data_IF_009301491355
#
_entry.id   IF_009301491355
#
_cell.length_a   1.000
_cell.length_b   1.000
_cell.length_c   1.000
_cell.angle_alpha   90.00
_cell.angle_beta   90.00
_cell.angle_gamma   90.00
#
_symmetry.space_group_name_H-M   'P 1'
#
loop_
_entity.id
_entity.type
_entity.pdbx_description
1 polymer ?
#
# COMPACT_ATOMS: atom_id res chain seq x y z
N UNK A 1 7.73 -3.99 -23.07
CA UNK A 1 8.42 -5.12 -22.82
C UNK A 1 7.68 -5.59 -21.50
N UNK A 2 7.12 -6.43 -21.72
CA UNK A 2 6.18 -7.00 -19.98
C UNK A 2 7.34 -7.50 -19.24
N UNK A 3 7.42 -6.75 -17.90
CA UNK A 3 8.06 -6.97 -16.58
C UNK A 3 7.18 -8.13 -16.35
N UNK A 4 7.90 -9.10 -16.07
CA UNK A 4 7.75 -10.40 -15.23
C UNK A 4 7.77 -10.05 -13.94
N UNK A 5 7.00 -9.35 -13.37
CA UNK A 5 7.22 -9.95 -12.08
C UNK A 5 7.46 -11.03 -11.66
N UNK A 6 8.50 -11.63 -11.04
CA UNK A 6 9.05 -12.93 -11.22
C UNK A 6 7.93 -13.96 -10.02
N UNK A 7 6.68 -14.52 -10.38
CA UNK A 7 6.18 -15.45 -9.75
C UNK A 7 6.91 -16.28 -9.74
N UNK A 8 7.72 -16.43 -8.02
CA UNK A 8 8.87 -17.84 -8.27
C UNK A 8 7.75 -18.39 -7.76
N UNK A 9 8.09 -19.52 -8.69
CA UNK A 9 8.20 -20.79 -7.82
C UNK A 9 7.69 -21.19 -6.46
N UNK A 10 7.21 -21.36 -5.85
CA UNK A 10 7.38 -21.87 -4.55
C UNK A 10 8.14 -23.58 -4.83
N UNK A 11 8.81 -23.86 -4.23
CA UNK A 11 9.98 -24.81 -3.72
C UNK A 11 8.61 -25.64 -2.91
N UNK A 12 8.07 -27.07 -3.78
CA UNK A 12 7.55 -28.07 -3.16
C UNK A 12 8.52 -28.93 -2.30
N UNK A 13 8.90 -27.84 -1.22
CA UNK A 13 9.46 -28.85 -0.05
C UNK A 13 7.96 -29.38 0.82
N UNK A 14 7.55 -30.13 0.86
CA UNK A 14 6.27 -30.71 1.78
C UNK A 14 6.01 -30.37 3.30
N UNK A 15 6.85 -29.08 3.69
CA UNK A 15 6.34 -27.99 4.53
C UNK A 15 5.38 -26.80 4.25
N UNK A 16 4.33 -26.72 5.19
CA UNK A 16 3.33 -26.02 5.12
C UNK A 16 3.60 -24.12 4.32
N UNK A 17 2.71 -24.04 3.28
CA UNK A 17 3.09 -22.80 2.90
C UNK A 17 3.46 -21.73 3.69
N UNK A 18 4.20 -20.86 3.67
CA UNK A 18 5.06 -20.20 4.56
C UNK A 18 4.30 -18.58 4.05
N UNK A 19 3.56 -17.72 4.64
CA UNK A 19 3.44 -16.26 3.95
C UNK A 19 5.03 -15.52 4.16
N UNK A 20 4.85 -14.70 2.93
CA UNK A 20 6.03 -13.73 2.84
C UNK A 20 5.71 -12.79 3.55
N UNK A 21 6.02 -12.44 4.22
CA UNK A 21 6.24 -10.96 5.04
C UNK A 21 7.35 -10.21 4.92
N UNK A 22 6.46 -8.88 4.79
CA UNK A 22 7.47 -7.54 4.70
C UNK A 22 7.36 -6.89 5.38
N UNK A 23 8.39 -5.35 5.83
CA UNK A 23 8.40 -4.38 6.43
C UNK A 23 8.17 -2.95 5.53
N UNK A 24 7.81 -2.24 6.33
CA UNK A 24 8.03 -0.77 5.81
C UNK A 24 8.85 0.04 6.39
N UNK A 25 9.97 0.57 5.35
CA UNK A 25 10.89 1.39 5.23
C UNK A 25 11.04 2.46 5.10
N UNK A 26 11.81 3.90 5.54
CA UNK A 26 11.72 5.19 4.90
C UNK A 26 13.12 5.00 4.76
N UNK A 27 13.72 6.49 4.18
CA UNK A 27 14.57 6.99 3.87
C UNK A 27 15.71 7.49 5.29
N UNK A 28 14.87 7.74 6.15
CA UNK A 28 15.10 7.95 7.68
C UNK A 28 15.19 6.58 8.57
N UNK A 29 14.73 5.86 8.16
CA UNK A 29 14.93 4.93 9.39
C UNK A 29 15.49 3.34 8.64
N UNK A 30 15.45 3.57 7.58
CA UNK A 30 16.10 2.16 7.35
C UNK A 30 17.37 1.16 7.48
N UNK A 31 18.52 2.77 8.50
CA UNK A 31 19.41 2.03 9.20
C UNK A 31 19.04 1.60 10.12
N UNK A 32 18.00 2.15 10.82
CA UNK A 32 17.83 1.97 12.36
C UNK A 32 16.91 0.25 12.60
N UNK A 33 16.14 -0.15 11.42
CA UNK A 33 15.26 -1.24 11.79
C UNK A 33 15.93 -2.46 11.73
N UNK A 34 16.01 -2.84 12.04
CA UNK A 34 16.19 -4.87 12.76
C UNK A 34 15.36 -5.87 12.43
N UNK A 35 14.76 -6.46 11.66
CA UNK A 35 13.85 -7.29 11.66
C UNK A 35 14.38 -8.19 10.65
N UNK A 36 14.73 -9.54 11.36
CA UNK A 36 15.67 -10.60 10.69
C UNK A 36 14.74 -11.79 10.05
N UNK A 37 13.08 -11.35 10.85
CA UNK A 37 12.49 -12.42 10.07
C UNK A 37 11.28 -12.07 9.04
N UNK A 38 11.53 -10.81 8.30
CA UNK A 38 10.63 -10.13 7.48
C UNK A 38 11.53 -10.98 5.77
N UNK A 39 11.07 -10.65 4.98
CA UNK A 39 11.19 -11.45 4.30
C UNK A 39 11.66 -10.34 2.74
N UNK A 40 11.00 -9.32 2.72
CA UNK A 40 11.07 -8.02 1.67
C UNK A 40 11.16 -7.28 2.70
N UNK A 41 11.36 -5.85 1.79
CA UNK A 41 10.93 -4.38 2.59
C UNK A 41 10.23 -3.66 1.16
N UNK A 42 9.16 -2.96 2.09
CA UNK A 42 8.31 -2.10 0.81
C UNK A 42 9.54 -0.58 1.58
N UNK A 43 9.30 0.31 0.56
CA UNK A 43 9.96 1.69 0.46
C UNK A 43 9.09 2.43 0.61
N UNK A 44 8.81 3.28 2.19
CA UNK A 44 7.43 4.66 1.82
C UNK A 44 8.69 5.52 1.52
N UNK A 45 7.53 6.62 0.61
CA UNK A 45 8.34 7.92 -0.34
C UNK A 45 7.89 8.54 0.82
N UNK A 46 8.73 9.88 1.01
CA UNK A 46 8.04 11.08 1.69
C UNK A 46 8.48 12.54 0.29
N UNK A 47 7.78 13.25 0.13
CA UNK A 47 7.99 14.30 -0.72
C UNK A 47 9.21 15.04 -0.33
N UNK A 48 9.61 15.23 0.85
CA UNK A 48 10.97 16.07 1.12
C UNK A 48 12.06 14.90 0.75
N UNK A 49 11.85 13.58 0.19
CA UNK A 49 13.17 12.79 -0.19
C UNK A 49 13.40 13.08 -1.40
N UNK A 50 12.49 13.57 -2.48
CA UNK A 50 12.58 14.15 -3.91
C UNK A 50 14.12 14.91 -3.91
N UNK A 51 14.52 15.78 -2.67
CA UNK A 51 15.61 16.36 -3.17
C UNK A 51 17.09 15.54 -3.03
N UNK A 52 16.34 14.70 -1.75
CA UNK A 52 17.77 13.80 -1.52
C UNK A 52 18.32 12.57 -2.13
N UNK A 53 17.15 12.03 -2.98
CA UNK A 53 17.03 11.06 -3.81
C UNK A 53 17.88 10.78 -5.12
N UNK A 54 19.00 10.23 -4.90
CA UNK A 54 19.89 10.61 -6.50
C UNK A 54 19.79 8.61 -6.90
N UNK A 55 20.17 8.70 -8.24
CA UNK A 55 20.25 7.20 -8.61
C UNK A 55 21.03 6.66 -7.54
N UNK A 56 22.44 7.59 -7.17
CA UNK A 56 23.36 6.55 -6.82
C UNK A 56 22.89 6.36 -4.92
N UNK A 57 22.01 7.33 -4.42
CA UNK A 57 21.19 7.00 -3.03
C UNK A 57 20.61 5.84 -2.97
N UNK A 58 19.83 5.65 -4.21
CA UNK A 58 18.85 4.53 -4.64
C UNK A 58 19.26 3.28 -4.95
N UNK A 59 20.87 3.23 -5.20
CA UNK A 59 21.74 2.17 -5.60
C UNK A 59 22.34 1.69 -4.53
N UNK A 60 22.97 2.67 -3.44
CA UNK A 60 23.51 2.48 -2.13
C UNK A 60 22.32 2.03 -1.32
N UNK A 61 21.01 2.42 -1.06
CA UNK A 61 20.10 1.98 -0.62
C UNK A 61 19.87 0.22 -0.55
N UNK A 62 19.05 0.28 -2.16
CA UNK A 62 18.97 -0.88 -1.91
C UNK A 62 20.32 -2.56 -2.14
N UNK A 63 21.50 -1.85 -2.09
CA UNK A 63 22.64 -2.77 -1.78
C UNK A 63 22.60 -2.86 0.11
N UNK A 64 22.62 -1.69 1.29
CA UNK A 64 22.23 -1.70 2.21
C UNK A 64 20.86 -2.33 3.03
N UNK A 65 19.63 -2.21 2.38
CA UNK A 65 18.44 -2.29 2.98
C UNK A 65 18.39 -3.94 3.08
N UNK A 66 17.84 -4.66 4.11
CA UNK A 66 17.83 -5.81 4.16
C UNK A 66 16.56 -6.38 5.40
N UNK A 67 15.99 -7.41 4.72
CA UNK A 67 15.74 -7.45 3.39
C UNK A 67 15.43 -6.25 2.03
N UNK A 68 15.71 -7.23 1.15
CA UNK A 68 15.73 -6.30 -0.03
C UNK A 68 14.61 -5.96 -0.47
N UNK A 69 14.48 -4.45 -1.15
CA UNK A 69 12.85 -3.75 -1.60
C UNK A 69 12.60 -4.51 -2.17
N UNK A 70 11.48 -4.69 -2.64
CA UNK A 70 10.25 -5.22 -3.13
C UNK A 70 9.51 -4.73 -3.89
N UNK A 71 9.00 -3.73 -3.13
CA UNK A 71 7.69 -2.70 -3.32
C UNK A 71 8.44 -1.06 -2.99
N UNK A 72 7.52 -0.02 -3.68
CA UNK A 72 7.66 1.07 -3.03
C UNK A 72 6.36 2.12 -2.84
N UNK A 73 5.94 2.09 -1.75
CA UNK A 73 4.87 3.06 -1.55
C UNK A 73 4.69 4.42 -1.92
N UNK A 74 4.17 5.00 -2.98
CA UNK A 74 4.22 6.29 -3.18
C UNK A 74 3.95 7.36 -2.31
N UNK A 75 4.62 8.39 -1.70
CA UNK A 75 4.33 9.71 -0.67
C UNK A 75 2.90 9.94 -0.86
N UNK A 76 1.84 10.00 0.43
CA UNK A 76 1.11 10.64 0.41
C UNK A 76 0.63 12.12 0.62
N UNK A 77 1.34 12.72 0.43
CA UNK A 77 1.97 14.47 0.44
C UNK A 77 2.28 14.61 -0.94
N UNK A 78 2.39 15.86 -1.70
CA UNK A 78 3.13 16.80 -1.95
C UNK A 78 2.96 18.15 -1.65
N UNK A 79 4.39 18.59 -1.94
CA UNK A 79 4.48 20.06 -1.75
C UNK A 79 3.49 21.11 -3.33
N UNK A 80 2.88 21.77 -3.14
CA UNK A 80 2.17 22.18 -4.23
C UNK A 80 1.77 23.88 -4.22
N UNK A 81 2.46 24.65 -4.56
CA UNK A 81 2.39 25.77 -4.11
C UNK A 81 2.62 26.33 -3.01
N UNK A 82 3.77 26.40 -2.39
CA UNK A 82 4.57 25.91 -1.37
C UNK A 82 3.37 25.29 -0.32
N UNK A 83 2.44 24.61 -0.42
CA UNK A 83 2.02 24.32 0.69
C UNK A 83 1.85 22.82 0.34
N UNK A 84 2.31 21.50 1.72
CA UNK A 84 2.08 20.34 1.64
C UNK A 84 0.43 19.90 1.42
N UNK A 85 0.03 18.98 0.26
CA UNK A 85 -1.37 18.99 0.11
C UNK A 85 -1.46 17.43 -0.25
N UNK A 86 -2.35 17.00 0.44
CA UNK A 86 -2.89 15.32 0.18
C UNK A 86 -2.23 14.99 -1.33
N UNK A 87 -1.85 14.13 -1.73
CA UNK A 87 -1.45 13.48 -3.16
C UNK A 87 -2.91 13.01 -3.38
N UNK A 88 -3.38 13.89 -4.18
CA UNK A 88 -4.73 13.45 -5.24
C UNK A 88 -5.10 12.97 -6.72
N UNK A 89 -5.06 11.45 -7.38
CA UNK A 89 -5.11 11.10 -8.20
C UNK A 89 -6.30 11.81 -9.40
N UNK A 90 -7.71 11.83 -8.56
CA UNK A 90 -8.36 12.06 -8.87
C UNK A 90 -9.10 13.56 -8.78
N UNK A 91 -8.14 14.30 -8.39
CA UNK A 91 -9.01 15.78 -8.07
C UNK A 91 -9.40 16.02 -9.38
N UNK A 92 -10.99 17.37 -9.00
CA UNK A 92 -11.33 18.10 -9.76
C UNK A 92 -10.19 19.65 -10.61
N UNK A 93 -9.47 19.78 -9.67
CA UNK A 93 -8.47 20.92 -10.29
C UNK A 93 -7.42 19.99 -11.45
N UNK A 94 -7.51 19.99 -12.36
CA UNK A 94 -6.72 19.59 -13.58
C UNK A 94 -5.21 19.68 -13.41
N UNK A 95 -4.59 21.25 -13.26
CA UNK A 95 -3.18 21.44 -13.22
C UNK A 95 -2.62 20.35 -11.76
N UNK A 96 -3.09 21.00 -10.49
CA UNK A 96 -2.86 20.10 -9.31
C UNK A 96 -2.86 18.34 -9.51
N UNK A 97 -3.93 18.11 -10.18
CA UNK A 97 -3.95 16.74 -10.85
C UNK A 97 -2.84 16.17 -11.36
N UNK A 98 -2.63 17.16 -12.54
CA UNK A 98 -0.99 17.04 -13.33
C UNK A 98 -0.12 16.81 -12.81
N UNK A 99 0.36 17.14 -11.07
CA UNK A 99 1.14 17.53 -10.28
C UNK A 99 1.27 16.32 -9.52
N UNK A 100 0.18 15.62 -9.18
CA UNK A 100 -0.06 14.51 -8.43
C UNK A 100 0.39 13.35 -9.50
N UNK A 101 0.04 13.21 -10.94
CA UNK A 101 0.63 11.97 -11.95
C UNK A 101 2.02 12.78 -12.14
N UNK A 102 2.64 13.70 -12.03
CA UNK A 102 4.15 13.99 -12.14
C UNK A 102 4.76 13.09 -11.29
N UNK A 103 4.44 13.52 -9.78
CA UNK A 103 4.96 12.70 -8.41
C UNK A 103 4.71 11.06 -8.64
N UNK A 104 4.04 10.69 -9.09
CA UNK A 104 4.09 9.29 -9.22
C UNK A 104 5.09 8.78 -10.38
N UNK A 105 5.34 9.78 -11.39
CA UNK A 105 5.61 9.30 -12.39
C UNK A 105 7.80 9.16 -12.31
N UNK A 106 7.92 9.95 -10.88
CA UNK A 106 8.98 10.15 -10.27
C UNK A 106 9.62 8.96 -9.25
N UNK A 107 8.35 8.48 -8.57
CA UNK A 107 8.01 7.43 -7.71
C UNK A 107 8.20 6.37 -8.58
N UNK A 108 7.94 6.35 -9.71
CA UNK A 108 8.28 5.35 -10.81
C UNK A 108 9.55 5.11 -11.54
N UNK A 109 9.96 6.10 -11.82
CA UNK A 109 11.54 6.22 -11.84
C UNK A 109 12.47 5.86 -10.87
N UNK A 110 12.53 5.77 -9.43
CA UNK A 110 13.07 4.93 -8.59
C UNK A 110 12.72 3.99 -8.70
N UNK A 111 11.63 3.42 -8.41
CA UNK A 111 11.26 1.97 -8.81
C UNK A 111 12.02 1.50 -9.86
N UNK A 112 12.25 1.74 -10.99
CA UNK A 112 13.30 1.47 -11.97
C UNK A 112 14.67 0.90 -11.66
N UNK A 113 14.81 2.40 -10.82
CA UNK A 113 16.54 2.01 -10.21
C UNK A 113 16.86 0.69 -9.47
N UNK A 114 16.15 0.96 -8.85
CA UNK A 114 15.83 -0.26 -7.31
C UNK A 114 15.41 -1.79 -7.96
N UNK A 115 15.13 -1.83 -9.89
CA UNK A 115 15.04 -3.08 -10.35
C UNK A 115 13.42 -3.71 -11.09
N UNK A 116 12.65 -2.17 -10.98
CA UNK A 116 11.43 -2.47 -11.49
C UNK A 116 10.67 -2.92 -10.61
N UNK A 117 10.79 -3.06 -9.28
CA UNK A 117 9.86 -3.05 -8.19
C UNK A 117 8.50 -2.52 -8.32
N UNK A 118 7.15 -3.01 -7.85
CA UNK A 118 6.07 -2.52 -7.94
C UNK A 118 5.83 -0.81 -6.94
N UNK A 119 5.44 -0.48 -7.35
CA UNK A 119 4.64 0.99 -7.08
C UNK A 119 2.83 1.08 -6.19
N UNK A 120 2.97 1.00 -5.27
CA UNK A 120 1.89 1.13 -4.33
C UNK A 120 1.51 2.57 -4.67
N UNK A 121 0.13 2.63 -5.10
CA UNK A 121 -0.34 4.13 -4.90
C UNK A 121 -1.83 4.07 -4.61
N UNK A 122 -2.08 5.54 -3.72
CA UNK A 122 -3.88 5.71 -3.26
C UNK A 122 -4.46 6.51 -4.35
N UNK A 123 -5.26 6.03 -4.86
CA UNK A 123 -6.40 7.20 -5.33
C UNK A 123 -6.56 8.30 -5.30
N UNK A 124 -6.09 9.40 -4.19
CA UNK A 124 -6.54 9.94 -4.13
C UNK A 124 -8.32 10.29 -3.31
N UNK A 125 -9.25 11.37 -3.81
CA UNK A 125 -10.64 11.20 -3.32
C UNK A 125 -10.90 11.47 -2.28
N UNK A 126 -10.32 11.93 -1.69
CA UNK A 126 -10.54 12.26 0.41
C UNK A 126 -11.06 13.28 0.21
N UNK A 127 -12.06 13.58 0.77
CA UNK A 127 -13.22 14.68 1.12
C UNK A 127 -13.64 15.22 2.36
N UNK A 128 -14.16 16.13 2.67
CA UNK A 128 -14.61 16.22 3.70
C UNK A 128 -15.94 15.13 4.46
N UNK A 129 -16.76 15.23 3.01
CA UNK A 129 -17.94 14.19 3.33
C UNK A 129 -17.93 13.33 1.71
N UNK A 130 -18.23 11.75 1.57
CA UNK A 130 -18.41 11.35 0.34
C UNK A 130 -19.26 12.53 -0.23
N UNK A 131 -18.50 12.53 -1.78
CA UNK A 131 -19.34 13.66 -2.75
C UNK A 131 -18.69 13.44 -4.32
N UNK A 132 -19.47 13.47 -5.49
CA UNK A 132 -19.31 13.68 -6.50
C UNK A 132 -18.27 12.19 -7.03
N UNK A 133 -18.91 11.03 -6.54
CA UNK A 133 -17.77 9.91 -6.85
C UNK A 133 -17.73 9.50 -8.33
N UNK A 134 -18.58 9.53 -8.83
CA UNK A 134 -18.38 9.29 -10.66
C UNK A 134 -17.56 10.22 -11.51
N UNK A 135 -17.81 12.07 -10.98
CA UNK A 135 -16.32 12.73 -11.25
C UNK A 135 -15.27 12.09 -10.79
N UNK A 136 -14.86 11.59 -9.57
CA UNK A 136 -13.66 11.45 -9.33
C UNK A 136 -12.93 10.70 -9.58
N UNK A 137 -13.42 9.34 -10.10
CA UNK A 137 -13.64 8.01 -10.73
C UNK A 137 -12.99 8.21 -11.52
N UNK A 138 -13.71 8.84 -12.72
CA UNK A 138 -13.20 9.77 -14.17
C UNK A 138 -11.97 10.02 -14.04
N UNK A 139 -11.51 10.69 -13.09
CA UNK A 139 -10.40 12.16 -13.02
C UNK A 139 -9.16 10.89 -12.64
N UNK A 140 -9.20 9.95 -11.78
CA UNK A 140 -8.28 8.99 -11.57
C UNK A 140 -8.76 7.90 -12.69
N UNK A 141 -9.18 7.77 -13.65
CA UNK A 141 -9.23 6.45 -14.88
C UNK A 141 -8.03 7.63 -15.51
N UNK A 142 -8.55 8.84 -15.58
CA UNK A 142 -7.84 9.89 -16.98
C UNK A 142 -5.85 10.03 -15.75
N UNK A 143 -5.74 10.28 -14.96
CA UNK A 143 -4.34 9.88 -14.12
C UNK A 143 -4.18 8.35 -14.93
N UNK A 144 -4.97 7.32 -14.21
CA UNK A 144 -4.60 6.39 -14.13
C UNK A 144 -3.69 6.34 -16.05
N UNK A 145 -4.49 6.37 -17.28
CA UNK A 145 -4.32 6.13 -18.31
C UNK A 145 -2.81 7.20 -18.40
N UNK A 146 -3.01 8.22 -18.16
CA UNK A 146 -1.52 9.25 -18.47
C UNK A 146 -0.08 8.28 -17.79
N UNK A 147 -0.79 8.00 -17.13
CA UNK A 147 0.42 7.12 -16.11
C UNK A 147 1.16 5.94 -16.86
N UNK A 148 0.40 4.98 -17.49
CA UNK A 148 0.17 3.80 -18.22
C UNK A 148 0.39 2.62 -16.78
N UNK A 149 -0.55 1.66 -17.01
CA UNK A 149 -0.07 0.30 -16.55
C UNK A 149 1.24 0.29 -15.88
N UNK A 150 2.24 0.64 -16.00
CA UNK A 150 3.80 -0.04 -15.68
C UNK A 150 3.94 0.28 -14.05
N UNK A 151 4.40 -0.94 -13.70
CA UNK A 151 4.21 -1.07 -12.20
C UNK A 151 3.31 -0.47 -10.99
N UNK A 152 2.32 -0.11 -11.56
CA UNK A 152 1.48 0.57 -10.73
C UNK A 152 0.41 -0.34 -10.10
N UNK A 153 0.20 -0.32 -8.54
CA UNK A 153 -0.79 -1.44 -7.91
C UNK A 153 -1.60 -0.14 -7.20
N UNK A 154 -3.33 -0.42 -7.73
CA UNK A 154 -3.96 0.59 -6.96
C UNK A 154 -4.25 0.02 -5.66
N UNK A 155 -4.43 0.66 -4.74
CA UNK A 155 -4.62 0.63 -2.89
C UNK A 155 -6.30 0.68 -3.09
N UNK A 156 -6.93 0.26 -2.21
CA UNK A 156 -8.12 0.19 -1.82
C UNK A 156 -8.17 1.29 -0.29
N UNK A 157 -9.35 1.64 -0.52
CA UNK A 157 -9.38 3.07 0.75
C UNK A 157 -10.36 2.15 1.92
N UNK A 158 -9.84 3.00 3.23
CA UNK A 158 -10.95 2.92 4.23
C UNK A 158 -12.02 4.06 3.74
N UNK A 159 -13.07 4.14 4.37
CA UNK A 159 -14.34 4.98 4.44
C UNK A 159 -13.92 6.41 5.17
N UNK A 160 -13.15 6.02 6.32
CA UNK A 160 -12.50 7.55 7.11
C UNK A 160 -11.46 7.64 6.89
N UNK A 161 -10.50 8.43 6.71
CA UNK A 161 -9.53 8.64 6.53
C UNK A 161 -8.64 9.85 7.72
N UNK A 162 -8.06 9.69 8.25
CA UNK A 162 -7.44 10.52 8.92
C UNK A 162 -6.13 11.49 8.62
N UNK A 163 -6.72 12.43 8.51
CA UNK A 163 -5.82 13.98 7.87
C UNK A 163 -4.85 14.20 8.79
N UNK A 164 -3.60 14.59 8.28
CA UNK A 164 -2.62 15.87 9.43
C UNK A 164 -3.50 16.48 10.24
N UNK A 165 -3.26 16.69 11.62
CA UNK A 165 -3.66 17.47 12.35
C UNK A 165 -5.22 16.37 12.99
N UNK A 166 -5.20 15.55 12.70
CA UNK A 166 -6.30 14.33 13.12
C UNK A 166 -7.63 14.99 12.52
N UNK A 167 -7.75 15.58 11.53
CA UNK A 167 -9.49 15.66 10.81
C UNK A 167 -9.66 14.68 10.24
N UNK A 168 -10.77 14.24 10.69
CA UNK A 168 -11.55 13.25 9.95
C UNK A 168 -12.04 13.80 8.58
N UNK A 169 -11.63 12.63 8.25
CA UNK A 169 -12.07 12.69 5.99
C UNK A 169 -12.70 11.36 5.69
N UNK A 170 -13.13 11.52 4.57
CA UNK A 170 -14.23 10.47 4.06
C UNK A 170 -13.17 10.33 2.52
N UNK A 171 -13.14 8.89 2.61
CA UNK A 171 -12.65 8.53 1.24
C UNK A 171 -14.27 8.46 0.23
N UNK A 172 -13.84 9.11 -0.76
CA UNK A 172 -15.28 8.98 -1.77
C UNK A 172 -15.16 7.94 -3.03
N UNK A 173 -14.02 7.44 -3.43
CA UNK A 173 -13.48 5.97 -4.26
C UNK A 173 -13.06 5.27 -3.83
N UNK A 174 -12.77 4.27 -4.45
CA UNK A 174 -12.25 3.03 -4.03
C UNK A 174 -12.13 2.81 -3.14
N UNK A 175 -13.35 2.77 -1.80
CA UNK A 175 -13.75 1.96 -1.06
C UNK A 175 -14.31 0.89 -1.13
N UNK A 176 -15.18 0.41 -2.33
CA UNK A 176 -15.60 -0.94 -2.58
C UNK A 176 -15.14 -1.68 -3.25
N UNK A 177 -14.86 -2.95 -3.46
CA UNK A 177 -14.98 -4.04 -4.41
C UNK A 177 -14.99 -3.26 -5.93
N UNK A 178 -16.50 -3.09 -6.24
CA UNK A 178 -16.99 -2.61 -7.60
C UNK A 178 -16.12 -1.01 -7.90
N UNK A 179 -15.34 -0.52 -6.83
CA UNK A 179 -14.81 0.94 -7.76
C UNK A 179 -13.64 0.06 -8.35
N UNK A 180 -12.81 -0.82 -7.17
CA UNK A 180 -11.16 -1.46 -7.48
C UNK A 180 -11.44 -2.01 -8.99
N UNK A 181 -12.74 -3.08 -8.76
CA UNK A 181 -12.68 -3.75 -10.59
C UNK A 181 -12.59 -2.98 -11.87
N UNK A 182 -13.23 -1.15 -11.59
CA UNK A 182 -13.34 -0.65 -12.86
C UNK A 182 -11.73 -0.45 -13.16
N UNK A 183 -10.71 -0.38 -12.42
CA UNK A 183 -9.24 0.01 -12.62
C UNK A 183 -8.61 -1.33 -12.56
N UNK A 184 -9.22 -2.91 -13.16
CA UNK A 184 -8.93 -3.79 -13.14
C UNK A 184 -7.82 -3.97 -14.65
N UNK A 185 -8.14 -3.01 -16.08
CA UNK A 185 -7.94 -3.37 -17.41
C UNK A 185 -6.66 -1.68 -17.37
N UNK A 186 -6.42 -1.51 -16.28
CA UNK A 186 -5.54 -0.28 -15.96
C UNK A 186 -4.15 0.20 -15.56
N UNK A 187 -4.42 -0.74 -14.37
CA UNK A 187 -2.86 -0.69 -13.47
C UNK A 187 -2.65 -2.08 -13.82
N UNK A 188 -1.36 -2.44 -13.66
CA UNK A 188 -0.72 -3.76 -13.44
C UNK A 188 -1.69 -5.03 -12.52
N UNK A 189 -1.74 -4.39 -11.18
CA UNK A 189 -2.53 -5.16 -9.91
C UNK A 189 -2.94 -3.93 -8.99
N UNK A 190 -3.35 -4.92 -8.02
CA UNK A 190 -3.74 -4.03 -7.11
C UNK A 190 -3.16 -4.45 -5.54
N UNK A 191 -2.50 -3.61 -4.31
CA UNK A 191 -2.37 -3.87 -3.13
C UNK A 191 -4.07 -3.82 -2.15
N UNK A 192 -4.35 -5.18 -1.80
CA UNK A 192 -5.40 -5.38 -0.92
C UNK A 192 -4.95 -4.97 0.52
N UNK A 193 -4.96 -3.31 0.84
CA UNK A 193 -5.05 -3.37 2.26
C UNK A 193 -5.97 -3.76 3.26
N UNK A 194 -5.70 -4.79 3.76
CA UNK A 194 -6.98 -5.79 4.88
C UNK A 194 -7.22 -4.88 5.95
N UNK A 195 -6.67 -3.65 6.39
CA UNK A 195 -7.41 -2.76 7.06
C UNK A 195 -8.35 -1.84 6.75
N UNK A 196 -7.93 -1.05 5.58
CA UNK A 196 -8.91 -0.49 4.84
C UNK A 196 -9.76 -1.07 4.44
N UNK A 197 -10.20 -2.17 4.54
CA UNK A 197 -10.86 -2.77 3.59
C UNK A 197 -11.89 -3.60 4.58
N UNK A 198 -11.62 -3.50 6.09
CA UNK A 198 -12.40 -3.72 7.20
C UNK A 198 -12.90 -2.08 7.19
N UNK A 199 -12.27 -1.53 7.18
CA UNK A 199 -12.59 -0.54 7.34
C UNK A 199 -13.83 0.40 6.41
N UNK A 200 -14.03 0.15 5.11
CA UNK A 200 -14.77 0.01 4.06
C UNK A 200 -16.18 1.00 4.50
N UNK A 201 -17.08 0.26 5.74
CA UNK A 201 -17.51 0.85 6.39
C UNK A 201 -17.89 1.08 7.52
N UNK A 202 -18.56 2.27 8.24
CA UNK A 202 -18.71 2.84 9.96
C UNK A 202 -18.35 1.32 10.59
N UNK A 203 -19.69 0.65 10.52
CA UNK A 203 -19.61 -0.71 11.71
C UNK A 203 -18.51 -1.96 11.18
N UNK A 204 -17.62 -1.95 10.14
CA UNK A 204 -16.55 -2.89 9.91
C UNK A 204 -17.41 -3.45 8.81
N UNK A 205 -16.42 -3.93 8.49
CA UNK A 205 -16.35 -5.16 6.78
C UNK A 205 -15.75 -6.70 6.82
N UNK A 206 -16.42 -6.98 7.62
CA UNK A 206 -14.99 -8.85 7.90
C UNK A 206 -14.99 -9.38 7.03
N UNK A 207 -16.34 -9.25 5.80
CA UNK A 207 -16.20 -9.84 4.64
C UNK A 207 -15.84 -9.35 3.22
N UNK A 208 -15.00 -8.27 3.42
CA UNK A 208 -14.60 -7.44 2.21
C UNK A 208 -13.21 -7.91 1.54
N UNK A 209 -12.09 -8.64 2.43
CA UNK A 209 -10.99 -9.22 1.97
C UNK A 209 -11.26 -10.14 1.49
N UNK A 210 -12.60 -10.97 1.72
CA UNK A 210 -12.79 -12.54 0.67
C UNK A 210 -13.55 -11.76 -0.43
N UNK A 211 -14.30 -11.46 -0.58
CA UNK A 211 -14.91 -10.44 -1.46
C UNK A 211 -14.25 -10.39 -2.78
N UNK A 212 -13.21 -8.99 -2.10
CA UNK A 212 -11.84 -8.98 -3.08
C UNK A 212 -11.55 -9.52 -3.57
N UNK A 213 -10.60 -10.85 -2.56
CA UNK A 213 -9.96 -12.14 -3.17
C UNK A 213 -10.58 -12.79 -4.24
N UNK A 214 -11.99 -13.06 -3.92
CA UNK A 214 -13.02 -13.66 -4.94
C UNK A 214 -13.22 -12.83 -6.30
N UNK A 215 -12.98 -11.70 -6.41
CA UNK A 215 -13.19 -10.89 -7.46
C UNK A 215 -12.15 -10.17 -7.98
N UNK A 216 -11.03 -10.09 -7.62
CA UNK A 216 -9.57 -9.42 -7.72
C UNK A 216 -8.05 -10.34 -7.44
N UNK A 217 -8.40 -11.82 -6.54
CA UNK A 217 -7.44 -12.34 -6.12
C UNK A 217 -6.18 -12.23 -7.62
N UNK A 218 -6.42 -12.95 -8.48
CA UNK A 218 -5.43 -12.78 -9.89
C UNK A 218 -4.99 -11.75 -9.98
N UNK A 219 -5.86 -10.16 -9.72
CA UNK A 219 -4.85 -9.33 -9.98
C UNK A 219 -4.29 -8.42 -8.67
N UNK A 220 -4.45 -9.16 -7.37
CA UNK A 220 -3.93 -8.80 -6.35
C UNK A 220 -2.19 -9.03 -6.16
N UNK A 221 -1.58 -8.07 -6.47
CA UNK A 221 -0.39 -8.78 -6.20
C UNK A 221 0.73 -8.40 -4.71
N UNK A 222 0.01 -7.91 -4.17
CA UNK A 222 0.35 -7.16 -3.16
C UNK A 222 -0.64 -6.59 -1.76
N UNK A 223 -0.29 -6.74 -0.30
CA UNK A 223 -1.01 -7.05 0.88
C UNK A 223 -0.24 -6.18 1.71
N UNK A 224 -1.28 -4.94 2.19
CA UNK A 224 -1.27 -4.67 3.55
C UNK A 224 -1.89 -4.87 4.72
N UNK A 225 -1.06 -5.44 5.82
CA UNK A 225 -1.51 -5.63 6.82
C UNK A 225 -1.68 -4.83 8.32
N UNK A 226 -2.18 -4.09 9.16
CA UNK A 226 -2.87 -4.35 9.86
C UNK A 226 -3.94 -4.37 10.74
N UNK A 227 -4.24 -4.13 12.24
CA UNK A 227 -5.37 -4.97 12.60
C UNK A 227 -6.18 -3.32 12.43
N UNK A 228 -7.46 -3.29 13.18
CA UNK A 228 -8.50 -2.28 12.85
C UNK A 228 -9.63 -2.26 13.75
N UNK A 229 -10.49 -1.30 14.25
CA UNK A 229 -11.39 -1.15 15.16
C UNK A 229 -12.14 0.07 14.29
N UNK A 230 -13.47 -0.48 13.95
CA UNK A 230 -14.34 -0.01 13.31
C UNK A 230 -14.87 1.52 14.12
N UNK A 231 -15.18 2.73 14.24
CA UNK A 231 -15.44 3.20 12.93
C UNK A 231 -14.17 3.67 11.82
N UNK A 232 -13.14 4.15 12.65
CA UNK A 232 -12.13 4.35 12.12
C UNK A 232 -10.56 4.49 12.88
N UNK A 233 -10.28 3.40 13.38
CA UNK A 233 -9.00 3.04 14.25
C UNK A 233 -8.35 2.24 13.46
N UNK A 234 -7.47 2.59 12.44
CA UNK A 234 -6.97 2.13 11.66
C UNK A 234 -5.20 2.03 12.28
N UNK A 235 -4.32 0.68 11.10
CA UNK A 235 -2.58 0.79 11.58
C UNK A 235 -2.45 0.18 13.25
N UNK A 236 -3.58 -0.59 14.00
CA UNK A 236 -3.51 -1.18 15.11
C UNK A 236 -2.46 -2.43 15.09
N UNK A 237 -1.99 -2.74 16.38
CA UNK A 237 -1.09 -3.85 16.11
C UNK A 237 -1.93 -4.91 15.48
N UNK A 238 -1.43 -6.38 14.92
CA UNK A 238 -2.40 -7.53 14.69
C UNK A 238 -2.45 -8.07 15.67
N UNK A 239 -3.37 -8.60 15.72
CA UNK A 239 -4.39 -9.22 16.78
C UNK A 239 -4.87 -8.25 18.21
N UNK A 240 -4.59 -6.93 18.18
CA UNK A 240 -5.07 -6.07 18.89
C UNK A 240 -6.53 -5.59 18.85
N UNK A 241 -7.09 -6.03 17.10
CA UNK A 241 -8.39 -5.22 16.67
C UNK A 241 -9.43 -5.91 16.69
N UNK A 242 -10.10 -5.85 15.79
CA UNK A 242 -11.25 -6.89 15.21
C UNK A 242 -11.41 -7.50 14.25
N UNK A 243 -10.18 -7.53 13.29
CA UNK A 243 -10.25 -8.43 12.06
C UNK A 243 -9.63 -9.85 12.36
N UNK A 244 -10.37 -10.49 11.37
CA UNK A 244 -10.35 -12.31 11.52
C UNK A 244 -9.67 -12.00 10.38
N UNK A 245 -8.19 -12.58 10.57
CA UNK A 245 -7.29 -12.38 9.27
C UNK A 245 -7.45 -14.09 8.62
N UNK A 246 -8.22 -14.97 9.10
CA UNK A 246 -8.56 -15.96 8.07
C UNK A 246 -8.53 -15.66 6.36
N UNK A 247 -8.79 -14.80 6.22
CA UNK A 247 -8.48 -14.51 4.77
C UNK A 247 -6.83 -14.42 3.64
N UNK A 248 -6.27 -14.38 4.85
CA UNK A 248 -4.60 -14.51 4.79
C UNK A 248 -4.51 -16.16 4.67
N UNK A 249 -5.27 -16.99 4.75
CA UNK A 249 -4.93 -18.15 4.98
C UNK A 249 -4.86 -18.97 3.38
N UNK A 250 -3.74 -19.34 3.36
CA UNK A 250 -2.60 -20.25 2.01
C UNK A 250 -3.06 -18.95 1.01
N UNK A 251 -2.84 -17.70 1.17
CA UNK A 251 -2.44 -16.88 0.21
C UNK A 251 -0.86 -16.80 -0.14
N UNK A 252 -0.07 -17.00 -1.73
CA UNK A 252 0.87 -16.71 -1.58
C UNK A 252 0.99 -14.91 -2.06
N UNK A 253 0.48 -14.63 -1.75
CA UNK A 253 1.13 -13.15 -2.30
C UNK A 253 1.99 -12.21 -1.05
N UNK A 254 3.03 -11.49 -1.13
CA UNK A 254 3.56 -11.00 -0.55
C UNK A 254 2.51 -9.54 0.32
N UNK A 255 3.13 -9.78 1.29
CA UNK A 255 2.44 -9.04 2.37
C UNK A 255 3.10 -8.17 3.46
N UNK A 256 2.81 -7.04 3.45
CA UNK A 256 3.97 -5.75 4.05
C UNK A 256 2.91 -5.92 5.82
N UNK A 257 3.52 -5.41 6.46
CA UNK A 257 3.05 -5.06 7.84
C UNK A 257 3.01 -3.94 7.68
N UNK A 258 1.65 -3.04 8.17
CA UNK A 258 1.85 -1.89 8.06
C UNK A 258 1.34 -1.11 9.39
N UNK A 259 1.72 -1.73 10.02
CA UNK A 259 1.28 -1.30 11.96
C UNK A 259 1.60 0.23 11.80
N UNK A 260 1.07 1.35 12.69
CA UNK A 260 1.24 2.50 13.00
C UNK A 260 2.58 2.74 14.08
N UNK A 261 3.36 3.16 13.53
CA UNK A 261 4.99 3.05 14.33
C UNK A 261 5.68 2.31 14.77
N UNK A 262 5.32 1.14 13.96
CA UNK A 262 5.93 -0.16 13.77
C UNK A 262 7.48 -0.27 13.85
N UNK A 263 8.27 1.18 13.19
CA UNK A 263 9.68 1.84 13.28
C UNK A 263 10.04 1.96 14.33
N UNK A 264 9.48 2.21 15.45
CA UNK A 264 9.94 2.73 16.29
C UNK A 264 10.63 1.64 17.35
N UNK A 265 11.42 2.01 18.05
CA UNK A 265 12.58 1.02 19.08
C UNK A 265 13.48 0.06 17.73
N UNK A 266 13.52 0.42 16.71
CA UNK A 266 14.52 -0.58 15.82
C UNK A 266 13.19 -1.46 15.58
N UNK A 267 12.07 -1.22 14.98
CA UNK A 267 11.46 -1.89 14.19
C UNK A 267 10.49 -2.96 15.36
N UNK A 268 10.23 -2.65 16.66
CA UNK A 268 9.85 -3.12 17.38
C UNK A 268 8.47 -3.84 17.44
N UNK A 269 7.30 -2.88 16.26
CA UNK A 269 5.87 -2.97 16.30
C UNK A 269 5.97 -4.12 14.91
N UNK A 270 6.94 -4.18 13.85
CA UNK A 270 7.19 -5.16 12.82
C UNK A 270 7.22 -6.64 13.12
N UNK A 271 8.64 -6.46 14.07
CA UNK A 271 8.64 -7.78 14.77
C UNK A 271 7.31 -8.51 15.62
N UNK A 272 6.87 -7.91 16.36
CA UNK A 272 5.55 -8.25 17.13
C UNK A 272 4.59 -8.30 16.16
N UNK A 273 4.36 -8.02 14.83
CA UNK A 273 3.27 -8.03 13.59
C UNK A 273 3.60 -9.60 12.56
N UNK A 274 5.04 -9.47 12.48
CA UNK A 274 5.69 -11.10 12.09
C UNK A 274 5.32 -11.99 12.85
N UNK A 275 5.77 -12.06 14.21
CA UNK A 275 5.97 -12.97 15.13
C UNK A 275 4.17 -13.26 15.25
N UNK A 276 3.18 -12.96 15.54
CA UNK A 276 1.73 -13.04 15.54
C UNK A 276 1.18 -13.42 14.61
N UNK A 277 1.27 -12.92 12.84
CA UNK A 277 1.34 -13.68 11.83
C UNK A 277 2.03 -14.72 11.54
N UNK A 278 2.50 -15.30 11.96
CA UNK A 278 3.80 -16.36 11.99
C UNK A 278 3.06 -17.51 13.52
N UNK A 279 2.60 -16.78 13.98
CA UNK A 279 1.66 -17.79 15.00
C UNK A 279 0.05 -18.00 14.49
N UNK A 280 -0.22 -17.25 13.71
CA UNK A 280 -1.74 -17.40 13.19
C UNK A 280 -1.14 -18.40 11.73
N UNK A 281 -0.46 -18.32 10.93
CA UNK A 281 -0.25 -19.06 9.67
C UNK A 281 -0.55 -20.46 10.69
N UNK A 282 0.51 -20.78 11.61
CA UNK A 282 0.52 -22.40 12.34
C UNK A 282 -0.65 -22.91 12.87
N UNK A 283 -1.84 -22.38 13.04
CA UNK A 283 -3.00 -22.74 13.37
C UNK A 283 -4.14 -23.02 11.90
N UNK A 284 -3.63 -22.29 11.23
CA UNK A 284 -4.24 -22.49 9.52
C UNK A 284 -4.49 -23.82 9.46
#
# INVERSE_FOLDING_TARGET
>A
MRIHIAVYPLSLNGEGRILKLGIMVSLKDHMTINVPRADFSELLMFDGDRERITERVLKELHGKVRPSIEFVHAQEFITYKGRDILLDLASEDEEFRAACVSAIELTRDYAAVLGGVGVVIHPGGIRKKVEKREELLSNLERSIKSLGPSQLLLENMPWFYWHRKMEKMCSSICVSVEDMERFSGLVDGFTLDVCHGYLSKPEGDPGYCSRFLDSLGDRTLHLHVSDARAPDKEGIQIGDGNIDFSCLKALEIPLTVEVWKAHENGGSGFRMGIDRLRSMEKRW
#
